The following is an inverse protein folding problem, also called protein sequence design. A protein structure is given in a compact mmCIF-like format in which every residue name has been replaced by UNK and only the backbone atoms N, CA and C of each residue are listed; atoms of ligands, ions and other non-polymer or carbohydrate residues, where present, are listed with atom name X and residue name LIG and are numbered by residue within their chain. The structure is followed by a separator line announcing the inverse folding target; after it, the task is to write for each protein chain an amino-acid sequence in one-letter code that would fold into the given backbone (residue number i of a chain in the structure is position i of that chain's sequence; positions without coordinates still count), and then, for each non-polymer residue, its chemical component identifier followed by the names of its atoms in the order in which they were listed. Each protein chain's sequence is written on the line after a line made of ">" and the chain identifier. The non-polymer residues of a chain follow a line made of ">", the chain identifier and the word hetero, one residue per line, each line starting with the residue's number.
data_IF_629809963676
#
_entry.id   IF_629809963676
#
_cell.length_a   1.000
_cell.length_b   1.000
_cell.length_c   1.000
_cell.angle_alpha   90.00
_cell.angle_beta   90.00
_cell.angle_gamma   90.00
#
_symmetry.space_group_name_H-M   'P 1'
#
loop_
_entity.id
_entity.type
_entity.pdbx_description
1 polymer ?
#
# COMPACT_ATOMS: atom_id res chain seq x y z
N UNK A 1 22.74 1.08 13.52
CA UNK A 1 22.21 1.53 12.07
C UNK A 1 20.80 1.13 12.22
N UNK A 2 19.88 2.54 11.78
CA UNK A 2 18.72 2.77 11.58
C UNK A 2 18.00 1.62 10.83
N UNK A 3 16.87 0.35 10.72
CA UNK A 3 16.57 0.08 9.69
C UNK A 3 15.36 1.21 9.39
N UNK A 4 15.54 1.55 7.74
CA UNK A 4 14.66 2.55 7.61
C UNK A 4 13.55 1.71 6.60
N UNK A 5 13.62 0.79 6.43
CA UNK A 5 12.77 -0.52 5.53
C UNK A 5 11.53 -0.61 6.49
N UNK A 6 11.85 -0.57 7.78
CA UNK A 6 10.73 -1.28 9.10
C UNK A 6 9.48 -0.35 8.87
N UNK A 7 9.89 1.01 9.34
CA UNK A 7 8.86 2.34 9.32
C UNK A 7 8.13 2.28 8.10
N UNK A 8 8.80 2.28 6.70
CA UNK A 8 7.99 2.09 5.58
C UNK A 8 7.03 1.80 5.50
N UNK A 9 7.18 0.05 5.90
CA UNK A 9 6.26 -1.29 5.57
C UNK A 9 5.09 -0.79 6.13
N UNK A 10 5.17 -0.21 7.50
CA UNK A 10 4.13 0.08 8.90
C UNK A 10 3.41 0.69 8.19
N UNK A 11 3.88 2.45 7.71
CA UNK A 11 3.34 3.14 7.29
C UNK A 11 2.42 2.34 6.07
N UNK A 12 2.55 1.94 5.30
CA UNK A 12 2.13 1.30 4.09
C UNK A 12 0.70 0.38 4.10
N UNK A 13 1.34 0.03 5.34
CA UNK A 13 -0.38 -1.14 6.08
C UNK A 13 -1.00 -0.30 6.46
N UNK A 14 -0.36 0.76 7.06
CA UNK A 14 -1.78 1.44 8.07
C UNK A 14 -2.70 2.56 7.18
N UNK A 15 -2.03 2.91 5.96
CA UNK A 15 -2.60 3.50 4.93
C UNK A 15 -3.62 2.25 3.53
N UNK A 16 -2.99 1.73 3.95
CA UNK A 16 -3.84 0.59 2.92
C UNK A 16 -5.50 0.09 4.30
N UNK A 17 -5.19 0.00 5.71
CA UNK A 17 -5.85 -0.15 6.58
C UNK A 17 -7.47 0.90 6.78
N UNK A 18 -6.55 2.08 6.68
CA UNK A 18 -7.17 3.09 6.71
C UNK A 18 -8.12 3.38 5.43
N UNK A 19 -7.25 3.02 4.48
CA UNK A 19 -8.07 2.99 3.04
C UNK A 19 -9.31 1.72 3.14
N UNK A 20 -9.21 0.43 3.61
CA UNK A 20 -10.82 -0.91 4.02
C UNK A 20 -11.38 0.37 4.94
N UNK A 21 -11.21 0.71 5.82
CA UNK A 21 -11.96 1.64 6.67
C UNK A 21 -13.21 2.72 6.22
N UNK A 22 -12.52 3.29 5.09
CA UNK A 22 -13.28 4.29 4.65
C UNK A 22 -13.74 3.58 3.87
N UNK A 23 -13.58 2.47 2.64
CA UNK A 23 -14.23 2.39 1.73
C UNK A 23 -15.12 1.31 2.82
N UNK A 24 -15.43 0.32 3.56
CA UNK A 24 -16.36 -0.01 4.27
C UNK A 24 -17.97 1.20 5.13
N UNK A 25 -16.74 2.19 5.31
CA UNK A 25 -17.61 3.24 5.83
C UNK A 25 -18.42 3.83 5.17
N UNK A 26 -18.11 3.83 3.44
CA UNK A 26 -18.51 4.81 2.41
C UNK A 26 -19.65 3.01 2.14
N UNK A 27 -19.17 2.30 2.10
CA UNK A 27 -20.52 0.91 1.84
C UNK A 27 -21.77 1.37 3.18
N UNK A 28 -21.46 1.53 4.27
CA UNK A 28 -22.45 1.45 5.08
C UNK A 28 -23.11 2.91 4.79
N UNK A 29 -23.09 4.07 4.49
CA UNK A 29 -23.62 5.21 3.95
C UNK A 29 -24.52 4.71 2.92
N UNK A 30 -24.04 4.29 2.03
CA UNK A 30 -24.95 4.14 0.91
C UNK A 30 -26.65 4.32 0.88
N UNK A 31 -26.99 2.91 2.02
CA UNK A 31 -27.90 2.92 2.16
C UNK A 31 -28.79 4.04 2.72
N UNK A 32 -28.04 4.95 3.76
CA UNK A 32 -28.54 6.15 4.35
C UNK A 32 -28.88 7.24 3.22
N UNK A 33 -27.93 7.48 1.95
CA UNK A 33 -28.31 8.25 0.93
C UNK A 33 -29.28 7.82 0.18
N UNK A 34 -29.34 6.34 0.19
CA UNK A 34 -30.02 5.83 -0.68
C UNK A 34 -31.65 6.63 -0.28
N UNK A 35 -31.59 6.05 1.19
CA UNK A 35 -32.76 6.39 1.94
C UNK A 35 -33.41 8.38 1.93
N UNK A 36 -32.52 8.82 2.31
CA UNK A 36 -32.01 10.22 2.23
C UNK A 36 -32.75 10.71 0.68
N UNK A 37 -32.25 10.21 -0.43
CA UNK A 37 -32.59 11.04 -1.55
C UNK A 37 -34.13 10.73 -1.88
N UNK A 38 -34.94 9.33 -1.60
CA UNK A 38 -36.16 8.43 -1.59
C UNK A 38 -37.37 9.00 -0.79
N UNK A 39 -36.87 9.66 0.67
CA UNK A 39 -37.85 9.86 1.15
C UNK A 39 -38.24 11.39 1.12
N UNK A 40 -39.63 11.33 0.53
CA UNK A 40 -40.55 12.75 -0.08
C UNK A 40 -40.66 13.43 1.50
N UNK A 41 -39.99 13.98 2.31
CA UNK A 41 -39.90 15.04 3.44
C UNK A 41 -38.27 15.54 3.41
N UNK A 42 -37.83 14.88 2.34
CA UNK A 42 -36.20 15.53 1.92
C UNK A 42 -36.11 15.95 0.54
N UNK A 43 -37.19 15.96 -0.47
CA UNK A 43 -37.27 16.46 -1.47
C UNK A 43 -37.79 17.90 -2.11
N UNK A 44 -36.50 18.56 -1.88
CA UNK A 44 -37.10 20.02 -2.17
C UNK A 44 -37.87 20.51 -3.47
N UNK A 45 -38.10 19.45 -4.48
CA UNK A 45 -38.54 20.15 -5.37
C UNK A 45 -39.44 18.61 -6.00
N UNK A 46 -41.09 19.48 -5.97
CA UNK A 46 -41.93 18.42 -6.36
C UNK A 46 -41.88 18.47 -8.10
N UNK A 47 -41.49 18.80 -8.92
CA UNK A 47 -41.08 18.71 -10.01
C UNK A 47 -40.80 17.30 -11.13
N UNK A 48 -39.64 16.83 -10.37
CA UNK A 48 -39.30 15.23 -11.08
C UNK A 48 -40.87 14.09 -10.64
N UNK A 49 -40.57 13.12 -11.41
CA UNK A 49 -41.75 12.05 -11.35
C UNK A 49 -40.76 11.29 -10.40
N UNK A 50 -41.71 10.57 -9.69
CA UNK A 50 -41.47 9.22 -8.47
C UNK A 50 -40.04 8.57 -9.00
N UNK A 51 -40.18 7.98 -10.40
CA UNK A 51 -39.50 7.33 -11.42
C UNK A 51 -37.98 7.66 -11.61
N UNK A 52 -37.73 9.29 -11.80
CA UNK A 52 -36.62 9.82 -12.26
C UNK A 52 -36.14 9.90 -10.45
N UNK A 53 -36.40 10.09 -9.78
CA UNK A 53 -35.62 10.29 -8.39
C UNK A 53 -35.05 9.12 -8.25
N UNK A 54 -35.80 7.81 -8.06
CA UNK A 54 -35.32 6.45 -8.09
C UNK A 54 -34.20 5.81 -9.29
N UNK A 55 -34.58 6.33 -10.16
CA UNK A 55 -33.40 5.87 -11.52
C UNK A 55 -32.10 7.01 -10.82
N UNK A 56 -31.98 7.95 -10.50
CA UNK A 56 -31.02 8.96 -10.18
C UNK A 56 -30.44 8.48 -8.33
N UNK A 57 -30.98 7.65 -7.55
CA UNK A 57 -30.67 7.47 -6.37
C UNK A 57 -29.97 6.28 -6.80
N UNK A 58 -30.63 4.95 -7.27
CA UNK A 58 -30.00 4.18 -7.69
C UNK A 58 -28.89 4.27 -8.61
N UNK A 59 -28.75 4.89 -9.98
CA UNK A 59 -27.11 5.72 -10.78
C UNK A 59 -26.30 5.95 -9.62
N UNK A 60 -26.84 6.93 -8.49
CA UNK A 60 -25.82 7.13 -7.11
C UNK A 60 -25.22 5.96 -6.78
N UNK A 61 -26.00 5.56 -6.04
CA UNK A 61 -25.70 4.46 -5.28
C UNK A 61 -24.79 3.09 -6.01
N UNK A 62 -24.95 2.88 -7.27
CA UNK A 62 -24.02 2.22 -7.83
C UNK A 62 -22.80 3.00 -8.13
N UNK A 63 -22.71 3.90 -8.56
CA UNK A 63 -21.40 4.50 -8.66
C UNK A 63 -20.50 4.22 -7.26
N UNK A 64 -21.17 5.04 -6.17
CA UNK A 64 -20.36 5.07 -5.01
C UNK A 64 -20.16 3.40 -4.50
N UNK A 65 -21.19 2.47 -4.69
CA UNK A 65 -20.50 0.93 -4.49
C UNK A 65 -19.36 0.75 -5.44
N UNK A 66 -19.52 1.15 -6.49
CA UNK A 66 -18.05 0.51 -7.58
C UNK A 66 -16.93 1.29 -7.08
N UNK A 67 -17.06 2.55 -7.05
CA UNK A 67 -15.81 3.15 -6.01
C UNK A 67 -15.24 2.50 -4.84
N UNK A 68 -16.30 2.21 -3.63
CA UNK A 68 -16.15 1.40 -2.40
C UNK A 68 -15.43 0.27 -2.93
N UNK A 69 -16.34 -1.02 -3.66
CA UNK A 69 -15.18 -2.13 -3.76
C UNK A 69 -13.79 -1.89 -4.51
N UNK A 70 -13.55 -1.25 -5.76
CA UNK A 70 -12.41 -0.75 -5.99
C UNK A 70 -11.42 -0.44 -4.99
N UNK A 71 -12.56 0.57 -4.14
CA UNK A 71 -11.16 0.86 -3.18
C UNK A 71 -10.64 0.07 -1.78
N UNK A 72 -11.15 -0.94 -1.74
CA UNK A 72 -11.14 -2.39 -1.13
C UNK A 72 -9.98 -3.03 -1.47
N UNK A 73 -10.23 -3.19 -3.41
CA UNK A 73 -9.35 -4.03 -3.69
C UNK A 73 -8.16 -3.29 -3.91
N UNK A 74 -7.80 -2.02 -4.17
CA UNK A 74 -6.61 -1.04 -4.39
C UNK A 74 -5.95 -1.32 -3.04
N UNK A 75 -7.25 -1.25 -1.66
CA UNK A 75 -6.32 -1.40 -0.54
C UNK A 75 -6.18 -2.56 0.31
N UNK A 76 -6.13 -3.52 -0.32
CA UNK A 76 -5.76 -4.77 -0.18
C UNK A 76 -4.23 -4.72 -0.82
N UNK A 77 -4.39 -4.62 -1.83
CA UNK A 77 -3.40 -4.54 -2.69
C UNK A 77 -1.54 -3.71 -1.87
N UNK A 78 -2.23 -2.57 -1.81
CA UNK A 78 -1.61 -1.70 -0.59
C UNK A 78 -0.90 -2.60 0.46
N UNK A 79 -1.68 -3.11 1.31
CA UNK A 79 -1.15 -4.12 2.72
C UNK A 79 -0.11 -5.47 1.63
N UNK A 80 -0.59 -5.91 1.05
CA UNK A 80 0.68 -6.53 0.60
C UNK A 80 1.71 -6.08 -0.11
N UNK A 81 1.71 -5.01 -0.60
CA UNK A 81 3.14 -4.25 -1.29
C UNK A 81 3.86 -3.75 -0.03
N UNK A 82 2.79 -3.40 0.94
CA UNK A 82 4.01 -2.95 2.14
C UNK A 82 4.13 -4.82 2.74
N UNK A 83 3.74 -5.47 3.50
CA UNK A 83 4.19 -6.90 4.07
C UNK A 83 5.47 -7.48 2.97
N UNK A 84 5.16 -6.73 1.56
CA UNK A 84 6.47 -7.29 0.66
C UNK A 84 7.74 -6.21 0.82
N UNK A 85 7.50 -5.16 1.10
CA UNK A 85 8.60 -4.53 2.01
C UNK A 85 9.12 -4.56 2.80
N UNK A 86 8.16 -4.88 4.03
CA UNK A 86 8.56 -5.81 5.03
C UNK A 86 9.86 -6.60 5.07
N UNK A 87 9.50 -7.30 4.16
CA UNK A 87 10.36 -8.70 4.09
C UNK A 87 11.31 -8.51 2.92
N UNK A 88 11.78 -7.10 2.72
CA UNK A 88 12.73 -6.73 1.84
C UNK A 88 12.76 -7.69 0.24
N UNK A 89 11.52 -8.05 -0.31
CA UNK A 89 11.52 -8.88 -1.33
C UNK A 89 11.48 -8.37 -2.61
N UNK A 90 11.15 -7.74 -3.06
CA UNK A 90 11.05 -6.73 -4.09
C UNK A 90 10.86 -5.12 -3.98
N UNK A 91 11.61 -4.23 -4.05
CA UNK A 91 11.36 -2.59 -3.85
C UNK A 91 10.58 -2.11 -5.13
N UNK A 92 10.71 -2.58 -5.97
CA UNK A 92 9.67 -2.03 -7.04
C UNK A 92 7.92 -2.55 -6.46
N UNK A 93 7.49 -3.36 -6.01
CA UNK A 93 6.51 -3.97 -5.80
C UNK A 93 6.11 -2.81 -3.99
N UNK A 94 6.69 -2.41 -3.20
CA UNK A 94 6.40 -1.86 -2.16
C UNK A 94 6.10 -0.11 -2.84
N UNK A 95 7.41 0.27 -3.61
CA UNK A 95 7.05 1.55 -4.65
C UNK A 95 5.98 1.86 -5.24
N UNK A 96 5.07 0.77 -5.75
CA UNK A 96 4.04 1.06 -6.53
C UNK A 96 2.75 0.88 -5.26
N UNK A 97 3.22 0.15 -4.68
CA UNK A 97 2.05 0.26 -3.22
C UNK A 97 1.70 1.79 -2.84
N UNK A 98 3.16 2.28 -2.61
CA UNK A 98 3.15 3.34 -1.60
C UNK A 98 2.55 4.75 -2.41
N UNK A 99 2.62 4.99 -4.13
CA UNK A 99 2.21 5.52 -5.19
C UNK A 99 0.70 5.44 -5.07
N UNK A 100 0.07 4.08 -5.23
CA UNK A 100 -1.14 3.61 -5.47
C UNK A 100 -1.73 4.27 -3.68
N UNK A 101 -1.52 4.17 -2.63
CA UNK A 101 -1.49 4.88 -1.32
C UNK A 101 -1.49 6.15 -1.42
N UNK A 102 -1.18 6.99 -2.38
CA UNK A 102 -1.41 8.92 -2.52
C UNK A 102 -2.64 9.02 -2.62
N UNK A 103 -3.37 8.25 -4.10
CA UNK A 103 -4.91 8.12 -4.54
C UNK A 103 -5.70 8.12 -2.76
N UNK A 104 -5.60 6.90 -1.94
CA UNK A 104 -6.57 6.90 -0.80
C UNK A 104 -6.44 7.78 0.31
N UNK A 105 -5.05 7.61 0.63
CA UNK A 105 -4.85 8.73 2.10
C UNK A 105 -3.30 9.71 2.13
N UNK A 106 -3.75 10.57 1.45
CA UNK A 106 -2.53 11.23 0.98
C UNK A 106 -1.77 11.70 2.18
N UNK A 107 -1.66 12.36 3.49
CA UNK A 107 -1.08 12.10 4.93
C UNK A 107 -0.29 11.33 4.93
N UNK A 108 -0.37 10.11 4.74
CA UNK A 108 0.36 8.99 5.44
C UNK A 108 0.92 8.41 4.09
N UNK A 109 0.41 8.68 3.19
CA UNK A 109 1.38 7.87 1.92
C UNK A 109 2.30 8.85 1.36
N UNK A 110 2.29 10.27 1.60
CA UNK A 110 3.54 10.77 1.25
C UNK A 110 4.53 10.48 2.09
N UNK A 111 4.74 10.37 3.87
CA UNK A 111 5.95 9.82 4.24
C UNK A 111 6.07 8.66 3.47
N UNK A 112 5.51 7.33 3.60
CA UNK A 112 5.66 5.94 3.16
C UNK A 112 5.99 5.84 1.95
N UNK A 113 5.82 7.23 0.89
CA UNK A 113 6.81 7.10 -0.42
C UNK A 113 8.01 7.58 -0.13
N UNK A 114 8.62 8.70 0.90
CA UNK A 114 9.68 9.09 1.28
C UNK A 114 10.42 8.14 1.50
N UNK A 115 10.20 7.38 2.70
CA UNK A 115 10.95 6.10 3.58
C UNK A 115 11.38 5.02 2.45
N UNK A 116 10.43 4.95 1.32
CA UNK A 116 10.18 4.09 0.18
C UNK A 116 11.64 4.27 -0.23
N UNK A 117 11.67 5.43 -0.98
CA UNK A 117 12.25 5.66 -1.79
C UNK A 117 13.70 5.87 -1.18
N UNK A 118 14.21 6.20 0.36
CA UNK A 118 15.22 6.12 0.75
C UNK A 118 16.17 4.61 1.18
N UNK A 119 15.01 3.60 1.33
CA UNK A 119 15.24 2.20 1.28
C UNK A 119 15.72 2.21 0.23
N UNK A 120 15.66 2.12 -1.04
CA UNK A 120 16.74 1.52 -2.16
C UNK A 120 17.97 1.23 -1.80
N UNK A 121 18.66 1.91 -1.36
CA UNK A 121 20.23 1.09 -1.27
C UNK A 121 19.82 0.14 -0.24
N UNK A 122 19.02 -0.32 0.34
CA UNK A 122 19.15 -1.41 1.49
C UNK A 122 18.18 -2.70 0.69
N UNK A 123 17.35 -2.36 -0.48
CA UNK A 123 17.32 -3.39 -1.16
C UNK A 123 17.98 -4.00 -2.13
N UNK A 124 18.96 -3.23 -2.56
CA UNK A 124 20.04 -3.73 -3.45
C UNK A 124 21.50 -4.19 -2.70
N UNK A 125 21.68 -3.95 -1.09
CA UNK A 125 22.67 -4.86 -0.84
C UNK A 125 22.77 -6.05 -0.62
N UNK A 126 21.02 -6.24 -0.36
CA UNK A 126 20.77 -7.74 -0.32
C UNK A 126 20.66 -8.47 -1.42
N UNK A 127 20.52 -8.26 -2.56
CA UNK A 127 20.58 -8.81 -4.23
C UNK A 127 21.58 -8.67 -4.41
N UNK A 128 22.44 -7.97 -4.14
CA UNK A 128 24.29 -8.32 -4.11
C UNK A 128 24.63 -9.59 -3.41
N UNK A 129 24.53 -9.54 -2.50
CA UNK A 129 24.92 -11.06 -1.66
C UNK A 129 23.97 -12.18 -2.04
N UNK A 130 23.16 -11.95 -2.75
CA UNK A 130 22.85 -13.46 -3.21
C UNK A 130 23.18 -13.99 -4.25
N UNK A 131 24.06 -13.14 -5.47
CA UNK A 131 24.39 -12.92 -6.44
C UNK A 131 25.83 -13.84 -6.39
N UNK A 132 26.66 -14.18 -5.60
CA UNK A 132 27.81 -14.23 -4.87
C UNK A 132 27.88 -15.46 -3.59
N UNK A 133 27.30 -16.55 -3.97
CA UNK A 133 27.52 -17.96 -2.93
C UNK A 133 28.78 -18.16 -2.50
N UNK A 134 29.86 -17.85 -2.74
CA UNK A 134 30.77 -18.76 -2.85
C UNK A 134 32.37 -17.82 -3.27
N UNK A 135 32.83 -16.62 -2.98
CA UNK A 135 34.15 -16.20 -3.02
C UNK A 135 34.95 -15.91 -1.92
N UNK A 136 34.48 -16.64 -1.12
CA UNK A 136 34.93 -16.32 0.58
C UNK A 136 35.34 -18.01 0.93
N UNK A 137 36.62 -18.28 -0.07
CA UNK A 137 36.93 -19.21 0.66
C UNK A 137 38.63 -19.15 0.69
N UNK A 138 39.61 -18.97 1.94
CA UNK A 138 40.49 -17.88 1.53
C UNK A 138 41.68 -18.35 1.07
N UNK A 139 42.63 -17.51 0.56
CA UNK A 139 43.98 -18.30 0.35
C UNK A 139 44.79 -18.13 1.62
N UNK A 140 44.90 -18.92 2.68
CA UNK A 140 45.65 -19.05 3.63
C UNK A 140 46.42 -21.15 3.03
N UNK A 141 47.02 -20.93 2.17
CA UNK A 141 48.28 -21.87 1.79
C UNK A 141 48.81 -21.31 1.06
N UNK A 142 49.93 -20.65 2.19
CA UNK A 142 51.68 -20.79 2.11
C UNK A 142 52.31 -19.55 2.99
N UNK A 143 52.74 -19.72 4.41
CA UNK A 143 54.03 -19.70 4.04
C UNK A 143 55.24 -20.81 5.20
N UNK A 144 55.32 -21.95 4.59
CA UNK A 144 56.37 -22.58 5.72
C UNK A 144 58.01 -22.53 5.31
N UNK A 145 58.61 -21.90 6.40
CA UNK A 145 60.41 -22.28 6.82
C UNK A 145 60.95 -20.98 6.64
N UNK A 146 61.08 -20.76 7.89
CA UNK A 146 62.19 -19.97 8.70
C UNK A 146 62.92 -21.24 9.29
N UNK A 147 64.46 -21.77 8.41
CA UNK A 147 65.52 -21.98 9.48
C UNK A 147 65.54 -21.10 10.55
N UNK A 148 65.82 -21.59 11.84
CA UNK A 148 66.59 -21.13 12.61
C UNK A 148 67.83 -21.61 12.60
N UNK A 149 68.73 -20.95 12.64
CA UNK A 149 70.71 -21.32 12.94
C UNK A 149 70.96 -22.01 13.83
N UNK A 150 72.44 -22.23 13.37
CA UNK A 150 73.64 -22.99 13.82
C UNK A 150 74.92 -22.65 12.97
#
# INVERSE_FOLDING_TARGET
>A
MANKSQPAGILTIITGSIGILGSLALLAFIPLIHRTMTDPAFQPDTTLTPAEIQAAADLMTGVFSFMAVAGILLSIFIIVAGAYALKRRAWGLGLAGSIVGLFVFLPTAIPALVFMALSKPEFESRASRQTFPGEDQPNRLNPPGTPHGG
#
